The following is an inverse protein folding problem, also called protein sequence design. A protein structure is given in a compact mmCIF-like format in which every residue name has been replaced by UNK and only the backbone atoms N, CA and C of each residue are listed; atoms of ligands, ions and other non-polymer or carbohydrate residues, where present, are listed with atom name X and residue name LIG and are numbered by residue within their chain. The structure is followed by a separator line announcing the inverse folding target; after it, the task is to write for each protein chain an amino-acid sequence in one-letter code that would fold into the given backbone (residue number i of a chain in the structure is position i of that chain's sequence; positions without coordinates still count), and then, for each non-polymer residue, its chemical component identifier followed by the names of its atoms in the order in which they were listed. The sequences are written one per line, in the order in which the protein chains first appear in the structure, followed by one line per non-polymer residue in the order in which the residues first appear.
data_IF_356843894467
#
_entry.id   IF_356843894467
#
_cell.length_a   1.000
_cell.length_b   1.000
_cell.length_c   1.000
_cell.angle_alpha   90.00
_cell.angle_beta   90.00
_cell.angle_gamma   90.00
#
_symmetry.space_group_name_H-M   'P 1'
#
loop_
_entity.id
_entity.type
_entity.pdbx_description
1 polymer ?
#
# COMPACT_ATOMS: atom_id res chain seq x y z
N UNK A 1 19.76 1.51 13.50
CA UNK A 1 20.67 0.10 12.61
C UNK A 1 21.85 0.71 12.14
N UNK A 2 23.15 0.35 12.33
CA UNK A 2 24.56 0.54 11.72
C UNK A 2 24.26 0.20 10.69
N UNK A 3 24.81 0.71 9.61
CA UNK A 3 25.00 0.68 8.13
C UNK A 3 25.71 -0.41 7.78
N UNK A 4 26.69 -0.93 8.56
CA UNK A 4 27.95 -2.21 8.55
C UNK A 4 27.13 -3.25 9.16
N UNK A 5 26.56 -3.11 9.97
CA UNK A 5 25.41 -4.16 10.73
C UNK A 5 24.41 -4.68 9.55
N UNK A 6 23.81 -3.81 9.00
CA UNK A 6 22.54 -4.24 8.01
C UNK A 6 23.40 -4.58 7.10
N UNK A 7 24.52 -4.42 6.39
CA UNK A 7 25.35 -4.86 4.99
C UNK A 7 25.74 -6.68 5.66
N UNK A 8 25.77 -6.87 6.62
CA UNK A 8 25.58 -8.49 7.17
C UNK A 8 24.52 -8.93 7.07
N UNK A 9 23.42 -8.59 7.80
CA UNK A 9 22.34 -8.80 7.99
C UNK A 9 21.43 -9.34 6.80
N UNK A 10 21.75 -8.35 5.94
CA UNK A 10 20.58 -8.61 4.76
C UNK A 10 20.91 -10.07 3.83
N UNK A 11 22.66 -10.50 3.48
CA UNK A 11 22.62 -10.98 2.64
C UNK A 11 22.39 -12.53 3.37
N UNK A 12 22.46 -12.57 4.81
CA UNK A 12 21.99 -13.73 5.36
C UNK A 12 20.25 -13.34 5.40
N UNK A 13 19.96 -12.90 5.65
CA UNK A 13 18.05 -12.29 5.88
C UNK A 13 17.85 -12.93 4.15
N UNK A 14 18.08 -12.25 3.28
CA UNK A 14 17.56 -13.09 1.50
C UNK A 14 18.08 -14.56 1.22
N UNK A 15 19.34 -15.08 1.64
CA UNK A 15 19.25 -16.84 1.96
C UNK A 15 18.53 -17.59 2.72
N UNK A 16 18.10 -17.33 4.05
CA UNK A 16 16.87 -17.52 4.99
C UNK A 16 15.68 -17.43 4.51
N UNK A 17 15.19 -16.50 3.98
CA UNK A 17 13.60 -16.48 3.10
C UNK A 17 13.45 -17.18 1.62
N UNK A 18 14.59 -17.45 1.35
CA UNK A 18 14.36 -18.70 -0.02
C UNK A 18 14.26 -20.13 0.45
N UNK A 19 14.52 -20.49 1.48
CA UNK A 19 14.68 -21.32 2.66
C UNK A 19 13.01 -21.96 2.77
N UNK A 20 12.81 -23.38 2.87
CA UNK A 20 11.51 -24.06 3.33
C UNK A 20 11.62 -23.40 4.83
N UNK A 21 10.36 -23.21 5.39
CA UNK A 21 10.57 -22.71 7.20
C UNK A 21 11.09 -23.74 7.72
N UNK A 22 11.19 -25.17 7.43
CA UNK A 22 12.04 -26.03 8.66
C UNK A 22 13.63 -26.30 8.61
N UNK A 23 13.90 -25.67 7.00
CA UNK A 23 15.02 -25.18 7.11
C UNK A 23 16.13 -23.68 7.49
N UNK A 24 15.21 -23.02 7.85
CA UNK A 24 15.31 -21.96 8.08
C UNK A 24 15.87 -22.08 10.14
N UNK A 25 14.87 -22.50 10.71
CA UNK A 25 15.47 -22.69 12.27
C UNK A 25 16.62 -23.39 12.10
N UNK A 26 16.91 -24.45 11.42
CA UNK A 26 18.24 -25.57 11.59
C UNK A 26 19.47 -24.05 11.65
N UNK A 27 19.32 -23.38 10.27
CA UNK A 27 19.95 -22.54 9.74
C UNK A 27 20.21 -21.71 11.42
N UNK A 28 19.16 -20.91 11.68
CA UNK A 28 19.31 -19.72 12.77
C UNK A 28 20.03 -20.56 14.27
N UNK A 29 19.83 -22.07 14.37
CA UNK A 29 20.58 -22.69 15.05
C UNK A 29 22.14 -23.13 15.01
N UNK A 30 22.03 -23.05 13.79
CA UNK A 30 23.54 -23.12 13.29
C UNK A 30 24.26 -22.15 13.67
N UNK A 31 24.03 -20.81 13.39
CA UNK A 31 24.04 -19.72 13.50
C UNK A 31 24.57 -19.21 14.79
N UNK A 32 23.22 -18.99 15.98
CA UNK A 32 22.86 -18.96 16.91
C UNK A 32 24.08 -19.90 17.87
N UNK A 33 24.58 -20.52 17.42
CA UNK A 33 26.20 -20.87 18.07
C UNK A 33 27.41 -20.69 17.82
N UNK A 34 27.60 -19.36 16.50
CA UNK A 34 28.51 -18.54 16.26
C UNK A 34 28.57 -17.23 16.54
N UNK A 35 27.09 -16.75 16.12
CA UNK A 35 26.68 -15.12 16.44
C UNK A 35 25.47 -15.34 17.19
N UNK A 36 25.33 -15.42 18.45
CA UNK A 36 23.68 -15.08 19.07
C UNK A 36 23.52 -13.89 18.93
N UNK A 37 23.37 -12.43 18.71
CA UNK A 37 22.95 -11.26 18.84
C UNK A 37 22.82 -11.44 17.31
N UNK A 38 23.30 -11.88 16.23
CA UNK A 38 23.17 -11.85 15.28
C UNK A 38 21.97 -13.00 14.15
N UNK A 39 22.16 -14.08 15.01
CA UNK A 39 21.00 -14.76 15.23
C UNK A 39 19.75 -14.67 15.91
N UNK A 40 19.48 -13.91 16.98
CA UNK A 40 18.64 -13.25 17.52
C UNK A 40 17.97 -12.31 16.71
N UNK A 41 18.73 -11.47 15.88
CA UNK A 41 18.13 -10.22 15.19
C UNK A 41 17.63 -10.72 13.48
N UNK A 42 17.95 -11.70 13.67
CA UNK A 42 17.56 -12.54 12.03
C UNK A 42 16.32 -12.68 12.09
N UNK A 43 15.82 -14.04 13.68
CA UNK A 43 14.97 -14.92 14.19
C UNK A 43 14.10 -13.58 13.96
N UNK A 44 13.85 -11.91 14.85
CA UNK A 44 13.26 -11.41 14.93
C UNK A 44 12.70 -10.67 13.59
N UNK A 45 14.01 -10.74 12.39
CA UNK A 45 13.01 -10.61 11.38
C UNK A 45 12.36 -10.84 10.67
N UNK A 46 12.62 -12.74 10.34
CA UNK A 46 12.00 -13.46 10.06
C UNK A 46 10.33 -13.75 10.89
N UNK A 47 10.20 -13.34 11.91
CA UNK A 47 9.08 -13.64 12.74
C UNK A 47 7.80 -12.36 12.29
N UNK A 48 8.72 -11.37 12.04
CA UNK A 48 8.05 -10.11 11.13
C UNK A 48 7.40 -10.36 10.33
N UNK A 49 8.47 -11.01 9.27
CA UNK A 49 7.77 -11.64 8.11
C UNK A 49 6.49 -12.89 8.24
N UNK A 50 6.87 -13.83 9.27
CA UNK A 50 5.95 -14.62 9.06
C UNK A 50 4.72 -13.76 10.00
N UNK A 51 4.57 -13.24 10.73
CA UNK A 51 3.03 -12.29 11.06
C UNK A 51 2.82 -11.60 9.65
N UNK A 52 3.52 -11.31 8.89
CA UNK A 52 3.70 -10.50 7.69
C UNK A 52 2.65 -11.30 6.60
N UNK A 53 3.53 -12.74 6.51
CA UNK A 53 2.69 -13.98 5.56
C UNK A 53 1.49 -14.30 6.25
N UNK A 54 1.15 -14.72 7.41
CA UNK A 54 -0.13 -14.82 8.40
C UNK A 54 -1.31 -13.97 8.02
N UNK A 55 -0.58 -12.82 7.75
CA UNK A 55 -1.25 -11.44 7.15
C UNK A 55 -1.86 -11.20 5.74
N UNK A 56 -0.93 -11.82 4.81
CA UNK A 56 -1.19 -12.22 3.70
C UNK A 56 -2.34 -13.57 3.77
N UNK A 57 -1.98 -14.54 4.33
CA UNK A 57 -2.81 -15.86 4.00
C UNK A 57 -4.32 -15.77 4.49
N UNK A 58 -4.51 -15.42 5.39
CA UNK A 58 -5.85 -15.03 6.09
C UNK A 58 -6.81 -13.73 5.63
N UNK A 59 -7.44 -13.74 5.23
CA UNK A 59 -8.25 -12.87 4.87
C UNK A 59 -9.09 -12.60 6.20
N UNK A 60 -8.55 -12.76 7.38
CA UNK A 60 -9.62 -11.95 8.84
C UNK A 60 -8.87 -10.49 9.17
N UNK A 61 -9.47 -9.40 8.18
CA UNK A 61 -10.44 -8.49 8.61
C UNK A 61 -11.90 -8.36 7.93
N UNK A 62 -12.70 -8.28 8.33
CA UNK A 62 -13.63 -8.38 7.91
C UNK A 62 -13.36 -6.86 6.86
N UNK A 63 -14.28 -7.19 6.04
CA UNK A 63 -14.10 -6.03 4.90
C UNK A 63 -15.30 -5.29 5.48
N UNK A 64 -14.81 -3.33 5.64
CA UNK A 64 -15.72 -2.60 5.90
C UNK A 64 -17.09 -2.88 5.74
N UNK A 65 -17.82 -3.54 6.99
CA UNK A 65 -19.46 -3.85 6.80
C UNK A 65 -20.11 -2.96 6.48
N UNK A 66 -20.45 -2.86 5.07
CA UNK A 66 -21.09 -2.36 4.48
C UNK A 66 -20.99 -1.55 2.93
N UNK A 67 -19.82 -1.49 2.76
CA UNK A 67 -19.28 -1.38 1.25
C UNK A 67 -19.64 -2.20 0.32
N UNK A 68 -20.60 -1.59 -0.34
CA UNK A 68 -21.17 -2.05 -1.47
C UNK A 68 -21.70 -0.96 -2.66
N UNK A 69 -21.99 -1.93 -3.74
CA UNK A 69 -22.44 -0.26 -4.75
C UNK A 69 -24.24 0.08 -4.05
N UNK A 70 -23.64 1.44 -4.38
CA UNK A 70 -25.12 2.75 -3.82
C UNK A 70 -24.67 3.19 -2.45
N UNK A 71 -23.79 2.23 -1.18
CA UNK A 71 -23.59 2.88 0.16
C UNK A 71 -22.71 4.17 -0.18
N UNK A 72 -23.11 5.03 0.71
CA UNK A 72 -22.65 6.35 1.46
C UNK A 72 -21.31 5.91 1.97
N UNK A 73 -20.51 6.43 1.92
CA UNK A 73 -19.20 6.70 2.90
C UNK A 73 -18.89 8.68 2.51
N UNK A 74 -18.95 8.82 3.82
CA UNK A 74 -18.91 10.64 3.53
C UNK A 74 -19.74 11.30 2.69
N UNK A 75 -19.25 12.07 2.05
CA UNK A 75 -19.70 12.58 0.60
C UNK A 75 -19.66 12.14 -0.07
N UNK A 76 -19.33 10.82 -0.69
CA UNK A 76 -19.45 9.99 -1.83
C UNK A 76 -20.50 8.40 -1.67
N UNK A 77 -20.93 8.30 -2.72
CA UNK A 77 -22.05 7.32 -3.23
C UNK A 77 -21.04 6.45 -4.03
N UNK A 78 -20.70 4.73 -3.65
CA UNK A 78 -19.98 3.85 -4.11
C UNK A 78 -20.46 3.43 -5.37
N UNK A 79 -20.24 3.53 -6.36
CA UNK A 79 -20.54 2.56 -7.99
C UNK A 79 -20.49 1.41 -8.32
N UNK A 80 -19.08 0.86 -8.05
CA UNK A 80 -18.15 -0.33 -8.80
C UNK A 80 -17.02 -0.10 -7.85
N UNK A 81 -16.57 -1.61 -7.77
CA UNK A 81 -15.15 -1.99 -7.03
C UNK A 81 -14.65 -1.24 -7.88
N UNK A 82 -12.95 -0.89 -8.03
CA UNK A 82 -12.05 -1.02 -8.61
C UNK A 82 -10.90 -1.95 -8.71
N UNK A 83 -10.71 -2.50 -7.07
CA UNK A 83 -9.54 -3.00 -6.90
C UNK A 83 -9.62 -3.43 -4.93
N UNK A 84 -9.24 -4.54 -4.77
CA UNK A 84 -8.87 -5.22 -3.38
C UNK A 84 -7.78 -5.46 -3.34
N UNK A 85 -6.99 -5.10 -1.87
CA UNK A 85 -5.99 -5.46 -1.88
C UNK A 85 -5.28 -5.54 -0.39
N UNK A 86 -4.23 -5.35 0.63
CA UNK A 86 -4.09 -5.63 1.70
C UNK A 86 -4.28 -4.17 2.20
N UNK A 87 -4.12 -3.24 1.77
CA UNK A 87 -4.28 -1.81 2.48
C UNK A 87 -5.93 -1.50 2.47
N UNK A 88 -6.66 -2.55 1.43
CA UNK A 88 -8.34 -2.12 1.55
C UNK A 88 -8.86 -2.28 0.27
N UNK A 89 -9.83 -1.62 0.31
CA UNK A 89 -11.03 -1.52 -0.80
C UNK A 89 -10.72 -0.27 -1.86
N UNK A 90 -10.56 -0.12 -3.26
CA UNK A 90 -10.60 1.19 -3.91
C UNK A 90 -12.06 1.06 -4.56
N UNK A 91 -12.62 2.22 -4.81
CA UNK A 91 -13.98 2.11 -5.30
C UNK A 91 -13.60 3.14 -6.16
N UNK A 92 -14.76 3.25 -7.40
CA UNK A 92 -15.51 4.24 -7.95
C UNK A 92 -16.44 4.66 -7.44
N UNK A 93 -16.78 6.19 -6.99
CA UNK A 93 -17.50 6.75 -6.29
C UNK A 93 -18.12 8.19 -6.77
N UNK A 94 -19.18 8.71 -6.87
CA UNK A 94 -19.28 9.68 -7.10
C UNK A 94 -19.58 10.70 -6.12
N UNK A 95 -19.34 11.86 -5.88
CA UNK A 95 -19.56 12.95 -5.17
C UNK A 95 -21.29 13.01 -5.00
N UNK A 96 -21.94 12.81 -3.91
CA UNK A 96 -23.42 12.94 -3.49
C UNK A 96 -23.69 14.16 -2.58
N UNK A 97 -22.77 14.56 -2.27
CA UNK A 97 -23.45 15.86 -1.63
C UNK A 97 -23.93 17.32 -2.08
N UNK A 98 -24.30 17.01 -3.31
CA UNK A 98 -24.93 18.48 -4.23
C UNK A 98 -24.12 19.38 -4.38
N UNK A 99 -22.85 19.12 -4.36
CA UNK A 99 -22.14 20.57 -4.31
C UNK A 99 -22.02 20.68 -5.74
N UNK A 100 -21.31 19.79 -6.84
CA UNK A 100 -20.97 19.10 -8.14
C UNK A 100 -20.79 17.63 -8.31
N UNK A 101 -20.85 17.05 -9.59
CA UNK A 101 -20.75 15.80 -9.61
C UNK A 101 -19.68 15.54 -10.28
N UNK A 102 -18.97 14.43 -8.87
CA UNK A 102 -17.15 14.23 -9.41
C UNK A 102 -16.99 12.42 -9.61
N UNK A 103 -16.69 12.09 -10.40
CA UNK A 103 -16.01 10.68 -10.24
C UNK A 103 -14.75 10.58 -9.54
N UNK A 104 -14.48 9.96 -8.15
CA UNK A 104 -13.17 9.86 -7.57
C UNK A 104 -13.20 8.49 -7.47
N UNK A 105 -11.95 8.24 -7.23
CA UNK A 105 -11.03 6.44 -6.76
C UNK A 105 -11.33 6.86 -5.18
N UNK A 106 -12.43 6.45 -4.77
CA UNK A 106 -12.49 5.98 -3.23
C UNK A 106 -11.62 5.21 -2.31
N UNK A 107 -10.68 4.77 -1.83
CA UNK A 107 -10.15 4.22 -1.29
C UNK A 107 -10.43 3.93 0.06
N UNK A 108 -11.03 2.81 0.61
CA UNK A 108 -11.61 2.31 1.92
C UNK A 108 -10.30 1.30 2.67
N UNK A 109 -9.44 2.57 3.67
CA UNK A 109 -8.66 1.39 4.68
C UNK A 109 -9.21 0.81 5.61
N UNK A 110 -8.37 -0.44 5.95
CA UNK A 110 -8.98 -1.52 6.55
C UNK A 110 -9.09 -0.71 7.97
N UNK A 111 -9.96 -1.27 8.93
CA UNK A 111 -10.61 -0.92 9.78
C UNK A 111 -9.49 -1.03 11.22
N UNK A 112 -8.63 -1.05 11.17
CA UNK A 112 -7.64 -0.91 12.67
C UNK A 112 -7.03 0.23 13.11
N UNK A 113 -7.81 1.68 12.81
CA UNK A 113 -7.76 2.94 13.37
C UNK A 113 -8.82 3.55 14.35
N UNK A 114 -9.11 2.44 15.06
CA UNK A 114 -9.81 2.34 16.12
C UNK A 114 -8.61 3.11 16.99
N UNK A 115 -7.62 3.12 17.06
CA UNK A 115 -6.65 3.92 17.39
C UNK A 115 -6.22 5.36 17.75
N UNK A 116 -6.76 6.34 18.73
CA UNK A 116 -6.69 7.87 18.17
C UNK A 116 -5.09 8.40 17.52
N UNK A 117 -4.16 7.66 18.03
CA UNK A 117 -2.71 8.15 17.48
C UNK A 117 -3.20 7.36 15.83
N UNK A 118 -3.77 6.63 15.28
CA UNK A 118 -3.22 6.01 14.11
C UNK A 118 -4.22 7.34 13.59
N UNK A 119 -5.16 7.85 13.92
CA UNK A 119 -6.06 8.63 13.53
C UNK A 119 -5.44 9.99 13.39
N UNK A 120 -4.27 10.32 14.48
CA UNK A 120 -3.61 11.42 14.16
C UNK A 120 -2.81 11.29 13.18
N UNK A 121 -1.91 9.84 13.04
CA UNK A 121 -1.33 10.12 11.89
C UNK A 121 -1.70 9.97 10.61
N UNK A 122 -2.81 9.34 10.39
CA UNK A 122 -3.61 9.33 9.27
C UNK A 122 -3.87 11.12 8.59
N UNK A 123 -4.50 11.84 9.54
CA UNK A 123 -5.16 13.64 9.63
C UNK A 123 -3.71 14.38 9.21
N UNK A 124 -2.18 13.98 9.24
CA UNK A 124 -0.91 14.23 9.52
C UNK A 124 -0.25 13.63 7.66
N UNK A 125 -0.81 12.06 7.64
CA UNK A 125 -0.52 12.05 6.29
C UNK A 125 -1.44 12.65 5.47
N UNK A 126 -2.39 13.15 5.38
CA UNK A 126 -3.20 13.44 4.51
C UNK A 126 -3.13 15.20 4.16
N UNK A 127 -2.27 15.58 4.81
CA UNK A 127 -1.69 17.09 4.59
C UNK A 127 -0.61 16.83 3.79
N UNK A 128 0.30 15.72 3.75
CA UNK A 128 1.46 15.43 3.33
C UNK A 128 0.73 15.09 1.60
N UNK A 129 0.71 14.60 2.16
CA UNK A 129 -0.24 13.74 0.26
C UNK A 129 -1.12 14.75 -0.06
N UNK A 130 -2.00 15.92 0.15
CA UNK A 130 -2.48 16.79 -0.44
C UNK A 130 -1.84 17.85 -1.05
N UNK A 131 -0.54 17.67 -0.59
CA UNK A 131 0.71 18.91 -0.92
C UNK A 131 1.07 18.02 -2.63
N UNK A 132 1.09 16.69 -2.97
CA UNK A 132 1.38 16.06 -4.18
C UNK A 132 0.50 16.38 -5.61
N UNK A 133 1.17 17.45 -5.99
CA UNK A 133 1.21 18.25 -7.35
C UNK A 133 1.89 17.56 -8.89
N UNK A 134 1.83 16.16 -9.07
CA UNK A 134 2.64 15.68 -10.09
C UNK A 134 1.26 15.46 -11.61
N UNK A 135 2.18 15.41 -12.66
CA UNK A 135 1.49 15.24 -13.48
C UNK A 135 1.37 13.37 -13.89
N UNK A 136 2.07 12.51 -13.41
CA UNK A 136 1.91 11.42 -13.34
C UNK A 136 1.83 10.80 -12.46
N UNK A 137 0.76 11.94 -10.86
CA UNK A 137 0.87 11.02 -9.62
C UNK A 137 -0.99 11.56 -9.58
N UNK A 138 -1.78 10.74 -8.97
CA UNK A 138 -3.30 11.02 -9.37
C UNK A 138 -3.49 11.87 -7.80
N UNK A 139 -3.92 12.59 -7.58
CA UNK A 139 -4.23 13.92 -6.95
C UNK A 139 -5.11 13.46 -5.63
N UNK A 140 -4.56 13.71 -4.14
CA UNK A 140 -5.44 13.28 -3.02
C UNK A 140 -6.44 14.92 -3.36
N UNK A 141 -7.65 14.35 -3.52
CA UNK A 141 -9.15 15.55 -3.60
C UNK A 141 -9.67 15.81 -2.63
N UNK A 142 -9.61 14.68 -1.36
CA UNK A 142 -10.33 15.01 -0.20
C UNK A 142 -10.29 13.51 0.55
N UNK A 143 -10.11 13.57 1.90
CA UNK A 143 -10.07 12.62 3.07
C UNK A 143 -10.50 12.48 4.20
N UNK A 144 -11.21 11.57 5.15
CA UNK A 144 -11.99 11.92 5.79
C UNK A 144 -12.29 10.50 6.77
N UNK A 145 -13.30 10.41 7.74
CA UNK A 145 -13.99 9.29 8.38
C UNK A 145 -15.59 9.55 7.67
N UNK A 146 -16.19 8.03 7.54
CA UNK A 146 -17.81 8.10 7.53
C UNK A 146 -18.44 7.91 8.83
N UNK A 147 -19.63 8.27 8.96
CA UNK A 147 -19.95 8.38 10.35
C UNK A 147 -19.66 6.74 11.33
N UNK A 148 -19.02 6.08 10.46
CA UNK A 148 -18.99 4.44 11.17
C UNK A 148 -17.47 4.76 11.76
N UNK A 149 -16.74 6.02 11.55
CA UNK A 149 -15.30 6.30 12.03
C UNK A 149 -14.13 5.82 10.67
N UNK A 150 -14.72 4.69 9.48
CA UNK A 150 -14.18 3.98 8.85
C UNK A 150 -13.30 4.92 8.01
N UNK A 151 -12.26 5.13 7.76
CA UNK A 151 -11.24 6.26 7.19
C UNK A 151 -11.79 5.86 5.46
N UNK A 152 -11.35 7.16 4.98
CA UNK A 152 -11.34 6.99 3.38
C UNK A 152 -10.15 8.24 2.87
N UNK A 153 -9.55 7.90 1.57
CA UNK A 153 -9.04 8.85 1.20
C UNK A 153 -9.73 8.93 -0.17
N UNK A 154 -10.38 9.83 -1.04
CA UNK A 154 -10.63 10.10 -2.40
C UNK A 154 -9.09 10.85 -2.96
N UNK A 155 -9.36 9.81 -4.09
CA UNK A 155 -8.84 10.15 -5.35
C UNK A 155 -9.08 10.46 -6.68
N UNK A 156 -8.06 11.18 -6.88
CA UNK A 156 -8.55 11.88 -8.90
C UNK A 156 -8.56 10.00 -9.01
N UNK A 157 -9.92 9.76 -10.18
CA UNK A 157 -10.30 8.89 -10.70
C UNK A 157 -10.13 9.07 -12.32
N UNK A 158 -8.87 8.15 -12.55
CA UNK A 158 -8.36 7.80 -13.80
C UNK A 158 -8.63 6.82 -14.99
N UNK A 159 -9.80 7.23 -15.47
CA UNK A 159 -10.01 6.57 -16.74
C UNK A 159 -8.79 6.05 -17.63
N UNK A 160 -8.12 5.44 -17.50
CA UNK A 160 -7.46 4.54 -17.74
C UNK A 160 -7.08 2.70 -17.64
N UNK A 161 -6.00 2.23 -18.24
CA UNK A 161 -5.44 0.57 -18.55
C UNK A 161 -4.15 0.20 -17.37
N UNK A 162 -3.79 -0.30 -16.86
CA UNK A 162 -2.61 -0.81 -16.34
C UNK A 162 -1.38 -0.34 -17.29
N UNK A 163 -0.56 0.27 -16.92
CA UNK A 163 0.82 0.02 -17.98
C UNK A 163 0.73 -0.96 -18.60
N UNK A 164 1.38 -2.14 -18.46
CA UNK A 164 1.32 -3.57 -18.95
C UNK A 164 0.21 -3.70 -19.51
N UNK A 165 -0.86 -3.61 -19.64
CA UNK A 165 -1.75 -3.94 -20.52
C UNK A 165 -1.80 -3.10 -21.55
N UNK A 166 -1.67 -1.44 -21.51
CA UNK A 166 -1.28 -0.53 -22.40
C UNK A 166 0.11 -1.01 -23.20
N UNK A 167 0.39 -1.05 -22.96
CA UNK A 167 2.24 -1.79 -23.82
C UNK A 167 1.94 -2.46 -24.59
N UNK A 168 1.43 -3.48 -24.22
CA UNK A 168 0.94 -5.46 -24.87
C UNK A 168 -0.26 -4.22 -25.70
N UNK A 169 -1.23 -3.92 -25.53
CA UNK A 169 -2.28 -3.63 -26.73
C UNK A 169 -2.17 -3.06 -27.67
N UNK A 170 -0.77 -2.01 -27.33
CA UNK A 170 -0.43 -0.97 -28.50
C UNK A 170 0.63 -1.50 -29.22
N UNK A 171 0.89 -2.59 -28.80
CA UNK A 171 2.63 -3.53 -29.39
C UNK A 171 3.68 -2.54 -29.57
N UNK A 172 3.44 -1.70 -28.15
CA UNK A 172 4.89 -1.02 -27.82
C UNK A 172 6.33 -1.71 -27.78
N UNK A 173 7.49 -0.91 -28.77
CA UNK A 173 8.19 -1.00 -28.75
C UNK A 173 9.00 -0.70 -27.37
N UNK A 174 10.32 -0.93 -27.27
CA UNK A 174 11.44 -0.97 -26.17
C UNK A 174 11.61 0.08 -25.67
N UNK A 175 11.56 1.05 -26.40
CA UNK A 175 11.98 2.44 -26.46
C UNK A 175 10.99 3.10 -26.12
N UNK A 176 9.77 3.10 -26.82
CA UNK A 176 8.39 4.09 -26.15
C UNK A 176 8.09 2.95 -24.33
N UNK A 177 8.38 1.74 -24.23
CA UNK A 177 8.09 1.37 -22.87
C UNK A 177 9.32 1.82 -21.97
N UNK A 178 10.10 2.08 -22.58
CA UNK A 178 11.25 2.45 -21.50
C UNK A 178 11.18 4.53 -21.25
N UNK A 179 10.60 5.11 -22.41
CA UNK A 179 9.97 6.20 -22.19
C UNK A 179 8.39 6.32 -21.11
N UNK A 180 7.83 5.65 -21.14
CA UNK A 180 6.64 5.53 -20.06
C UNK A 180 7.17 4.98 -18.91
N UNK A 181 7.85 4.58 -18.49
CA UNK A 181 8.96 3.60 -17.56
C UNK A 181 9.76 5.22 -16.90
N UNK A 182 10.34 5.99 -17.28
CA UNK A 182 10.91 7.25 -17.25
C UNK A 182 10.14 8.02 -16.34
N UNK A 183 8.59 8.51 -16.92
CA UNK A 183 7.86 9.13 -16.61
C UNK A 183 6.98 8.60 -14.99
N UNK A 184 7.23 7.14 -14.62
CA UNK A 184 6.75 6.26 -13.81
C UNK A 184 8.33 6.77 -12.43
N UNK A 185 9.66 6.75 -13.18
CA UNK A 185 10.58 7.21 -12.23
C UNK A 185 10.09 8.86 -11.80
N UNK A 186 10.12 9.73 -12.66
CA UNK A 186 9.87 10.95 -12.11
C UNK A 186 8.97 11.04 -10.92
N UNK A 187 8.10 10.75 -11.17
CA UNK A 187 6.51 10.27 -10.13
C UNK A 187 7.42 10.12 -8.99
N UNK A 188 8.06 8.95 -8.98
CA UNK A 188 8.34 8.28 -7.63
C UNK A 188 8.99 8.84 -7.20
N UNK A 189 10.37 9.60 -7.65
CA UNK A 189 11.65 10.61 -7.26
C UNK A 189 10.69 11.93 -6.73
N UNK A 190 9.76 12.28 -7.72
CA UNK A 190 8.79 13.67 -6.90
C UNK A 190 8.78 13.36 -5.58
N UNK A 191 7.79 12.24 -5.36
CA UNK A 191 7.17 11.52 -4.18
C UNK A 191 8.05 11.09 -2.84
N UNK A 192 9.50 10.97 -3.36
CA UNK A 192 10.88 10.42 -2.02
C UNK A 192 10.95 12.11 -1.85
N UNK A 193 11.29 13.00 -3.19
CA UNK A 193 11.54 14.31 -2.39
C UNK A 193 10.80 14.85 -1.69
N UNK A 194 9.38 14.64 -1.17
CA UNK A 194 8.30 15.26 -0.66
C UNK A 194 7.71 14.59 0.56
N UNK A 195 8.22 13.06 0.63
CA UNK A 195 7.82 12.91 2.60
C UNK A 195 9.07 13.13 2.86
#
# INVERSE_FOLDING_TARGET
MDIERWQRLSPLLDALLELPPGQREEHLAALHREDPDLAAELGRLLALEADDAGFLAEPVVALPAGARPGARIGAYRLDRLLGEGGMGQVWLALRADGLYDRKVALKLLRPGLADPRLRQRFVREREILARFAHPFIARLLDAGFDADGQPYLALEYVDGEPITDYCRSRQLDIAARLDLFRQVCEAVSHAHANL
#
